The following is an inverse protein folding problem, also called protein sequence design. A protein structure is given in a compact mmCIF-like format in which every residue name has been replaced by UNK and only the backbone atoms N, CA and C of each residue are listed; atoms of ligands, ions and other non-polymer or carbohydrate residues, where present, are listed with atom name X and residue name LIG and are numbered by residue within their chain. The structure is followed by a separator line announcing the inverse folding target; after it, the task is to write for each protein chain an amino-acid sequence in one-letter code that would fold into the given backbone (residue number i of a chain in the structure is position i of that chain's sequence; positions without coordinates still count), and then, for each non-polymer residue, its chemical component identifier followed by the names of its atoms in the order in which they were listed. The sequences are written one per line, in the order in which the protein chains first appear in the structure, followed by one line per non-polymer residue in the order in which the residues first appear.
data_IF_674204411011
#
_entry.id   IF_674204411011
#
_cell.length_a   1.000
_cell.length_b   1.000
_cell.length_c   1.000
_cell.angle_alpha   90.00
_cell.angle_beta   90.00
_cell.angle_gamma   90.00
#
_symmetry.space_group_name_H-M   'P 1'
#
loop_
_entity.id
_entity.type
_entity.pdbx_description
1 polymer ?
#
# COMPACT_ATOMS: atom_id res chain seq x y z
N UNK A 1 -13.62 25.98 -27.91
CA UNK A 1 -12.76 27.01 -26.98
C UNK A 1 -12.14 27.81 -28.19
N UNK A 2 -11.74 28.60 -28.39
CA UNK A 2 -11.04 29.66 -29.41
C UNK A 2 -9.29 29.78 -29.03
N UNK A 3 -8.33 30.16 -30.34
CA UNK A 3 -7.16 29.23 -30.05
C UNK A 3 -6.77 30.52 -29.08
N UNK A 4 -6.94 31.38 -28.45
CA UNK A 4 -6.63 32.35 -27.34
C UNK A 4 -6.73 31.99 -26.26
N UNK A 5 -7.56 30.90 -25.95
CA UNK A 5 -7.89 30.52 -24.45
C UNK A 5 -7.19 29.50 -23.67
N UNK A 6 -6.81 28.76 -25.24
CA UNK A 6 -5.79 27.18 -24.21
C UNK A 6 -4.48 27.33 -25.01
N UNK A 7 -3.23 27.04 -24.50
CA UNK A 7 -2.23 26.57 -25.27
C UNK A 7 -2.11 25.34 -25.87
N UNK A 8 -3.31 24.71 -25.93
CA UNK A 8 -3.00 23.05 -26.58
C UNK A 8 -3.70 22.97 -28.07
N UNK A 9 -3.08 21.66 -28.17
CA UNK A 9 -2.70 21.93 -29.78
C UNK A 9 -4.63 21.49 -30.33
N UNK A 10 -5.43 21.88 -30.99
CA UNK A 10 -6.87 21.42 -31.13
C UNK A 10 -6.48 20.02 -31.64
N UNK A 11 -6.05 19.62 -32.53
CA UNK A 11 -6.23 17.92 -32.73
C UNK A 11 -6.10 17.03 -30.93
N UNK A 12 -4.80 17.95 -30.17
CA UNK A 12 -4.95 17.05 -28.99
C UNK A 12 -6.23 17.27 -27.86
N UNK A 13 -6.93 18.02 -28.10
CA UNK A 13 -7.72 18.89 -27.32
C UNK A 13 -9.55 18.10 -27.68
N UNK A 14 -9.70 17.52 -29.12
CA UNK A 14 -10.48 16.76 -29.90
C UNK A 14 -10.38 15.20 -29.30
N UNK A 15 -9.48 15.08 -28.51
CA UNK A 15 -9.54 13.63 -27.74
C UNK A 15 -9.31 13.64 -26.70
N UNK A 16 -9.62 14.59 -25.62
CA UNK A 16 -9.97 14.99 -24.87
C UNK A 16 -11.79 14.81 -24.32
N UNK A 17 -11.73 14.02 -22.90
CA UNK A 17 -13.52 13.83 -22.53
C UNK A 17 -14.46 14.78 -23.02
N UNK A 18 -13.84 16.26 -22.11
CA UNK A 18 -14.44 17.59 -22.07
C UNK A 18 -14.99 17.84 -23.83
N UNK A 19 -14.09 18.13 -24.69
CA UNK A 19 -14.03 18.46 -26.68
C UNK A 19 -14.54 17.32 -27.36
N UNK A 20 -14.52 15.95 -26.76
CA UNK A 20 -14.53 14.80 -27.64
C UNK A 20 -16.43 14.51 -28.27
N UNK A 21 -16.87 15.06 -27.12
CA UNK A 21 -18.11 14.80 -27.25
C UNK A 21 -19.34 15.51 -26.47
N UNK A 22 -20.88 15.42 -26.16
CA UNK A 22 -21.31 15.67 -25.56
C UNK A 22 -21.32 14.72 -24.13
N UNK A 23 -20.59 15.60 -22.82
CA UNK A 23 -20.77 14.86 -21.21
C UNK A 23 -21.86 14.89 -21.14
N UNK A 24 -21.85 13.36 -20.77
CA UNK A 24 -23.30 13.06 -19.74
C UNK A 24 -23.06 12.76 -18.81
N UNK A 25 -23.62 13.94 -17.96
CA UNK A 25 -23.88 13.91 -16.34
C UNK A 25 -24.02 12.28 -15.42
N UNK A 26 -24.70 11.38 -16.26
CA UNK A 26 -24.67 9.79 -15.34
C UNK A 26 -23.66 9.26 -15.09
N UNK A 27 -22.56 9.87 -16.59
CA UNK A 27 -21.36 9.24 -16.69
C UNK A 27 -20.52 9.68 -15.48
N UNK A 28 -20.81 10.53 -15.07
CA UNK A 28 -18.96 10.91 -13.72
C UNK A 28 -19.81 10.19 -12.72
N UNK A 29 -21.55 10.51 -12.20
CA UNK A 29 -21.80 9.62 -11.67
C UNK A 29 -21.57 8.23 -11.15
N UNK A 30 -20.86 7.62 -12.44
CA UNK A 30 -20.58 5.97 -12.98
C UNK A 30 -22.01 5.48 -13.16
N UNK A 31 -23.25 5.64 -14.02
CA UNK A 31 -24.00 5.21 -14.43
C UNK A 31 -23.97 5.53 -16.21
N UNK A 32 -23.68 4.17 -16.74
CA UNK A 32 -23.53 3.81 -18.19
C UNK A 32 -24.08 2.92 -18.85
N UNK A 33 -24.96 3.12 -19.61
CA UNK A 33 -25.79 2.42 -20.76
C UNK A 33 -24.70 1.20 -21.42
N UNK A 34 -24.61 0.34 -20.48
CA UNK A 34 -24.09 -0.87 -21.88
C UNK A 34 -24.91 -2.22 -21.71
N UNK A 35 -24.97 -2.69 -23.06
CA UNK A 35 -25.30 -3.87 -23.42
C UNK A 35 -24.08 -4.85 -23.84
N UNK A 36 -23.51 -5.87 -23.21
CA UNK A 36 -24.26 -6.43 -22.01
C UNK A 36 -24.41 -6.33 -21.01
N UNK A 37 -25.39 -5.84 -19.88
CA UNK A 37 -25.51 -5.48 -18.96
C UNK A 37 -25.19 -6.07 -17.61
N UNK A 38 -24.94 -7.52 -17.64
CA UNK A 38 -24.14 -8.59 -16.87
C UNK A 38 -22.69 -7.75 -16.42
N UNK A 39 -22.28 -8.06 -17.27
CA UNK A 39 -20.42 -7.35 -17.70
C UNK A 39 -20.56 -6.23 -16.64
N UNK A 40 -21.48 -5.27 -17.02
CA UNK A 40 -21.40 -3.86 -16.49
C UNK A 40 -21.80 -4.03 -14.81
N UNK A 41 -22.62 -5.18 -14.53
CA UNK A 41 -22.69 -5.41 -13.29
C UNK A 41 -21.87 -6.42 -12.35
N UNK A 42 -21.18 -7.49 -13.13
CA UNK A 42 -20.47 -8.56 -12.42
C UNK A 42 -19.58 -8.08 -11.33
N UNK A 43 -18.52 -7.06 -11.62
CA UNK A 43 -18.07 -6.35 -10.15
C UNK A 43 -18.57 -6.21 -9.25
N UNK A 44 -19.72 -5.13 -9.10
CA UNK A 44 -20.48 -5.32 -8.11
C UNK A 44 -21.42 -6.75 -7.45
N UNK A 45 -22.11 -7.31 -8.11
CA UNK A 45 -22.58 -8.54 -7.92
C UNK A 45 -21.35 -9.65 -7.22
N UNK A 46 -19.69 -9.37 -7.79
CA UNK A 46 -18.51 -10.04 -7.11
C UNK A 46 -18.27 -9.82 -5.69
N UNK A 47 -18.66 -8.40 -5.80
CA UNK A 47 -18.37 -7.59 -4.57
C UNK A 47 -19.40 -8.08 -3.17
N UNK A 48 -20.67 -7.62 -3.46
CA UNK A 48 -21.85 -8.44 -2.98
C UNK A 48 -22.01 -9.53 -2.53
N UNK A 49 -21.11 -10.78 -3.34
CA UNK A 49 -20.95 -12.03 -2.78
C UNK A 49 -19.89 -12.42 -2.24
N UNK A 50 -18.52 -11.54 -2.07
CA UNK A 50 -17.48 -11.53 -0.98
C UNK A 50 -18.25 -11.39 0.01
N UNK A 51 -19.11 -10.08 0.12
CA UNK A 51 -19.30 -9.79 1.12
C UNK A 51 -20.35 -10.51 2.45
N UNK A 52 -21.41 -11.40 1.54
CA UNK A 52 -22.17 -12.35 1.93
C UNK A 52 -21.60 -13.47 2.15
N UNK A 53 -20.36 -13.85 1.60
CA UNK A 53 -19.52 -14.93 1.46
C UNK A 53 -18.87 -14.81 3.30
N UNK A 54 -17.90 -13.79 3.51
CA UNK A 54 -17.51 -13.33 4.74
C UNK A 54 -18.53 -13.31 5.97
N UNK A 55 -19.70 -13.02 5.61
CA UNK A 55 -21.11 -13.08 6.97
C UNK A 55 -21.07 -14.70 6.94
N UNK A 56 -21.49 -15.34 5.87
CA UNK A 56 -21.73 -16.58 5.84
C UNK A 56 -20.88 -17.50 6.63
N UNK A 57 -19.59 -17.25 6.46
CA UNK A 57 -18.20 -18.07 6.80
C UNK A 57 -18.25 -17.97 8.31
N UNK A 58 -18.33 -16.73 9.24
CA UNK A 58 -18.28 -15.73 10.30
C UNK A 58 -19.57 -16.34 11.13
N UNK A 59 -20.58 -16.44 10.40
CA UNK A 59 -21.87 -17.45 10.99
C UNK A 59 -21.79 -19.19 11.21
N UNK A 60 -20.98 -19.23 10.37
CA UNK A 60 -20.99 -20.71 9.76
C UNK A 60 -19.64 -21.29 11.07
N UNK A 61 -18.93 -20.62 11.26
CA UNK A 61 -17.83 -20.63 12.42
C UNK A 61 -18.23 -20.46 13.98
N UNK A 62 -19.03 -19.60 13.66
CA UNK A 62 -19.91 -19.21 15.18
C UNK A 62 -20.95 -20.49 15.68
N UNK A 63 -21.62 -21.06 14.85
CA UNK A 63 -22.62 -21.81 14.80
C UNK A 63 -21.93 -23.26 15.26
N UNK A 64 -20.48 -23.29 14.24
CA UNK A 64 -19.75 -25.43 14.88
C UNK A 64 -19.36 -24.79 16.06
N UNK A 65 -18.67 -23.74 16.61
CA UNK A 65 -18.15 -23.60 17.74
C UNK A 65 -19.04 -24.25 19.01
N UNK A 66 -20.39 -23.47 18.63
CA UNK A 66 -21.69 -23.57 19.36
C UNK A 66 -22.07 -25.10 19.68
N UNK A 67 -22.34 -25.70 18.72
CA UNK A 67 -22.77 -27.09 18.37
C UNK A 67 -21.72 -28.14 18.97
N UNK A 68 -20.40 -27.64 18.79
CA UNK A 68 -19.34 -28.60 19.31
C UNK A 68 -18.87 -28.50 20.70
N UNK A 69 -19.34 -27.35 21.60
CA UNK A 69 -19.10 -26.48 23.00
C UNK A 69 -17.83 -26.01 22.80
N UNK A 70 -17.03 -25.62 21.53
CA UNK A 70 -15.78 -24.84 21.46
C UNK A 70 -15.64 -23.51 22.18
N UNK A 71 -14.55 -23.10 22.68
CA UNK A 71 -14.14 -21.86 23.01
C UNK A 71 -13.81 -21.20 21.86
N UNK A 72 -13.54 -20.11 21.37
CA UNK A 72 -13.05 -18.75 20.76
C UNK A 72 -11.51 -19.12 21.61
N UNK A 73 -10.53 -19.60 20.45
CA UNK A 73 -9.47 -18.92 20.48
C UNK A 73 -8.55 -18.62 20.69
N UNK A 74 -7.79 -18.00 21.66
CA UNK A 74 -7.61 -17.07 22.03
C UNK A 74 -6.16 -16.36 21.17
N UNK A 75 -5.39 -17.39 20.34
CA UNK A 75 -4.80 -16.99 19.27
C UNK A 75 -5.30 -17.07 17.79
N UNK A 76 -5.71 -16.06 17.13
CA UNK A 76 -5.97 -16.42 15.56
C UNK A 76 -4.66 -17.39 14.72
N UNK A 77 -4.47 -18.45 15.51
CA UNK A 77 -3.70 -19.28 14.54
C UNK A 77 -4.32 -20.27 13.63
N UNK A 78 -3.47 -20.27 12.68
CA UNK A 78 -4.53 -21.53 11.82
C UNK A 78 -3.49 -22.98 12.36
N UNK A 79 -2.56 -23.26 12.73
CA UNK A 79 -2.29 -24.26 13.49
C UNK A 79 -1.96 -24.26 14.79
N UNK A 80 -2.65 -24.65 16.01
CA UNK A 80 -2.61 -24.33 17.41
C UNK A 80 -1.45 -25.32 18.26
N UNK A 81 -0.94 -26.26 17.67
CA UNK A 81 -0.20 -27.14 17.29
C UNK A 81 1.30 -26.48 17.88
N UNK A 82 1.51 -25.70 17.03
CA UNK A 82 3.20 -24.94 16.68
C UNK A 82 3.32 -23.91 17.59
N UNK A 83 4.51 -24.12 18.09
CA UNK A 83 4.74 -22.73 18.80
C UNK A 83 6.34 -22.10 19.01
N UNK A 84 6.91 -21.36 19.18
CA UNK A 84 8.69 -20.97 18.85
C UNK A 84 9.34 -22.30 19.14
N UNK A 85 9.16 -22.97 20.18
CA UNK A 85 9.84 -24.27 20.72
C UNK A 85 10.30 -25.41 19.63
N UNK A 86 8.84 -25.30 18.78
CA UNK A 86 8.72 -26.27 17.95
C UNK A 86 9.52 -25.98 16.16
N UNK A 87 9.58 -24.91 16.32
CA UNK A 87 10.41 -24.02 15.34
C UNK A 87 11.70 -25.15 14.46
N UNK A 88 12.62 -25.43 15.92
CA UNK A 88 14.06 -26.11 15.23
C UNK A 88 13.72 -27.45 15.31
N UNK A 89 12.32 -28.02 15.67
CA UNK A 89 12.54 -29.45 15.05
C UNK A 89 12.24 -30.15 14.57
N UNK A 90 12.04 -29.39 13.19
CA UNK A 90 12.19 -29.65 11.38
C UNK A 90 11.83 -28.81 10.86
N UNK A 91 11.97 -29.04 9.31
CA UNK A 91 11.34 -28.38 8.00
C UNK A 91 10.07 -27.94 7.93
N UNK A 92 9.07 -29.28 8.36
CA UNK A 92 7.88 -29.06 8.20
C UNK A 92 7.02 -28.28 9.33
N UNK A 93 7.43 -28.48 10.92
CA UNK A 93 7.33 -27.39 12.36
C UNK A 93 7.65 -25.93 11.78
N UNK A 94 9.16 -25.70 11.05
CA UNK A 94 9.22 -24.69 10.69
C UNK A 94 8.64 -24.06 9.76
N UNK A 95 7.83 -24.58 8.61
CA UNK A 95 7.20 -23.84 7.76
C UNK A 95 5.53 -23.48 8.27
N UNK A 96 5.36 -24.87 8.81
CA UNK A 96 4.23 -24.51 9.63
C UNK A 96 3.98 -23.13 11.00
N UNK A 97 5.30 -22.99 11.13
CA UNK A 97 5.49 -21.68 12.14
C UNK A 97 5.33 -20.57 11.48
N UNK A 98 6.10 -20.13 10.47
CA UNK A 98 5.82 -19.53 8.92
C UNK A 98 4.81 -18.94 8.75
N UNK A 99 3.88 -19.66 8.63
CA UNK A 99 2.73 -19.62 8.01
C UNK A 99 1.94 -19.19 8.99
N UNK A 100 1.67 -19.50 10.60
CA UNK A 100 1.26 -18.68 10.88
C UNK A 100 1.87 -17.77 11.49
N UNK A 101 2.88 -17.09 12.19
CA UNK A 101 3.64 -16.03 12.66
C UNK A 101 4.54 -15.24 11.60
N UNK A 102 4.31 -15.47 10.39
CA UNK A 102 5.10 -14.67 9.19
C UNK A 102 5.26 -13.51 9.20
N UNK A 103 4.04 -13.26 9.31
CA UNK A 103 3.98 -11.22 9.44
C UNK A 103 4.10 -10.62 10.50
N UNK A 104 3.68 -11.86 11.77
CA UNK A 104 4.54 -11.37 13.24
C UNK A 104 5.65 -10.81 13.88
N UNK A 105 6.64 -11.76 12.85
CA UNK A 105 8.39 -11.58 12.52
C UNK A 105 8.51 -10.88 12.12
N UNK A 106 8.23 -11.18 10.62
CA UNK A 106 8.52 -9.82 9.10
C UNK A 106 7.76 -8.71 9.21
N UNK A 107 6.63 -8.64 10.38
CA UNK A 107 6.00 -7.36 9.64
C UNK A 107 6.37 -5.96 9.00
N UNK A 108 7.24 -5.39 9.77
CA UNK A 108 7.76 -4.35 9.29
C UNK A 108 9.03 -4.51 8.46
N UNK A 109 9.80 -5.23 8.36
CA UNK A 109 10.88 -5.74 7.14
C UNK A 109 9.38 -5.46 5.69
N UNK A 110 8.66 -5.90 5.74
CA UNK A 110 7.61 -6.34 4.80
C UNK A 110 6.67 -4.90 4.52
N UNK A 111 6.49 -4.22 5.27
CA UNK A 111 5.85 -2.72 5.43
C UNK A 111 7.36 -1.58 4.61
N UNK A 112 8.37 -1.87 4.81
CA UNK A 112 9.70 -0.99 4.24
C UNK A 112 9.85 -1.55 3.46
N UNK A 113 10.23 -3.07 2.82
CA UNK A 113 10.99 -3.20 2.19
C UNK A 113 9.76 -2.42 -0.02
N UNK A 114 8.56 -2.61 0.18
CA UNK A 114 8.50 -1.62 -1.01
C UNK A 114 8.21 -0.50 -1.01
N UNK A 115 8.22 -0.18 -0.23
CA UNK A 115 8.72 1.51 0.53
C UNK A 115 10.07 1.76 -0.11
N UNK A 116 11.00 1.39 0.37
CA UNK A 116 12.44 1.13 -0.32
C UNK A 116 12.98 0.88 -1.40
N UNK A 117 12.06 -0.03 -2.47
CA UNK A 117 12.40 -0.08 -3.68
C UNK A 117 11.40 1.26 -4.66
N UNK A 118 10.44 1.44 -3.97
CA UNK A 118 10.36 2.69 -4.59
C UNK A 118 11.06 4.06 -4.60
N UNK A 119 11.59 4.33 -3.40
CA UNK A 119 12.35 5.21 -3.15
C UNK A 119 13.24 5.14 -4.29
N UNK A 120 13.97 4.08 -4.06
CA UNK A 120 15.35 3.51 -4.46
C UNK A 120 14.66 3.85 -6.48
N UNK A 121 13.96 3.68 -6.76
CA UNK A 121 13.34 3.50 -8.17
C UNK A 121 13.45 5.23 -8.81
N UNK A 122 12.64 5.66 -7.52
CA UNK A 122 12.55 7.66 -8.18
C UNK A 122 13.73 8.39 -7.55
N UNK A 123 14.95 7.77 -6.73
CA UNK A 123 16.34 8.60 -6.50
C UNK A 123 17.04 7.95 -7.82
N UNK A 124 16.88 6.53 -8.21
CA UNK A 124 17.58 6.27 -9.58
C UNK A 124 17.18 7.00 -10.88
N UNK A 125 15.76 7.50 -10.91
CA UNK A 125 15.68 7.94 -11.98
C UNK A 125 16.17 9.35 -11.90
N UNK A 126 16.01 10.04 -10.92
CA UNK A 126 16.28 11.32 -10.82
C UNK A 126 17.99 11.74 -10.56
N UNK A 127 19.11 10.58 -9.89
CA UNK A 127 20.03 10.63 -10.42
C UNK A 127 20.22 10.36 -11.65
N UNK A 128 19.71 9.62 -12.27
CA UNK A 128 20.18 9.42 -14.23
C UNK A 128 20.14 10.45 -14.51
N UNK A 129 18.38 11.70 -14.31
CA UNK A 129 18.57 12.81 -15.15
C UNK A 129 19.75 13.87 -14.59
N UNK A 130 20.14 13.62 -12.96
CA UNK A 130 21.60 14.62 -12.86
C UNK A 130 22.79 14.21 -13.67
N UNK A 131 22.82 13.10 -13.69
CA UNK A 131 23.99 12.26 -14.61
C UNK A 131 24.09 12.89 -15.87
N UNK A 132 23.20 13.08 -16.41
CA UNK A 132 22.76 13.66 -18.17
C UNK A 132 23.11 14.65 -17.80
N UNK A 133 23.37 15.78 -16.82
CA UNK A 133 22.93 16.87 -16.37
C UNK A 133 24.78 17.59 -16.27
N UNK A 134 25.63 16.51 -15.61
CA UNK A 134 26.68 17.02 -14.61
C UNK A 134 27.71 16.10 -14.66
N UNK A 135 29.24 16.50 -14.84
CA UNK A 135 30.35 15.43 -14.86
C UNK A 135 30.86 15.31 -13.03
N UNK A 136 30.85 14.28 -12.49
CA UNK A 136 31.59 14.18 -11.22
C UNK A 136 32.62 14.80 -10.79
N UNK A 137 31.96 15.77 -9.34
CA UNK A 137 33.07 16.16 -8.49
C UNK A 137 32.09 15.42 -6.98
N UNK A 138 32.60 14.93 -6.03
CA UNK A 138 32.33 14.41 -4.71
C UNK A 138 32.68 15.03 -3.45
N UNK A 139 30.95 15.02 -3.18
CA UNK A 139 31.16 15.19 -1.44
C UNK A 139 30.70 14.17 -0.26
N UNK A 140 31.70 13.94 0.33
CA UNK A 140 31.34 12.76 1.59
C UNK A 140 30.47 13.34 2.67
N UNK A 141 29.42 12.66 3.44
CA UNK A 141 28.95 12.79 4.14
C UNK A 141 27.82 12.34 4.87
N UNK A 142 27.84 11.12 6.09
CA UNK A 142 26.66 10.82 6.54
C UNK A 142 25.99 11.63 8.03
N UNK A 143 25.10 11.75 7.50
CA UNK A 143 24.28 12.03 9.29
C UNK A 143 23.02 12.85 8.78
N UNK A 144 22.05 12.05 8.28
CA UNK A 144 20.54 12.59 8.07
C UNK A 144 18.97 11.63 8.07
N UNK A 145 19.34 10.64 8.66
CA UNK A 145 18.62 9.20 8.69
C UNK A 145 17.64 9.79 9.99
N UNK A 146 17.95 10.63 10.86
CA UNK A 146 16.91 10.72 11.93
C UNK A 146 15.75 11.82 11.63
N UNK A 147 15.89 12.70 10.86
CA UNK A 147 14.79 13.97 11.03
C UNK A 147 14.23 13.64 9.44
N UNK A 148 13.96 13.34 8.62
CA UNK A 148 13.41 12.25 7.68
C UNK A 148 12.32 11.78 7.72
N UNK A 149 12.92 11.24 8.91
CA UNK A 149 11.86 10.26 9.18
C UNK A 149 10.24 10.70 9.81
N UNK A 150 10.22 12.02 10.53
CA UNK A 150 9.49 13.22 11.01
C UNK A 150 8.64 13.86 9.91
N UNK A 151 9.57 14.49 8.65
CA UNK A 151 8.81 14.56 7.52
C UNK A 151 8.16 13.71 6.85
N UNK A 152 8.83 12.13 6.55
CA UNK A 152 7.74 11.12 5.77
C UNK A 152 6.74 10.42 6.31
N UNK A 153 6.51 10.20 8.17
CA UNK A 153 5.16 10.35 8.40
C UNK A 153 4.63 11.31 8.47
N UNK A 154 4.36 12.63 8.18
CA UNK A 154 3.45 13.45 8.06
C UNK A 154 3.41 13.69 6.31
N UNK A 155 3.96 13.42 5.45
CA UNK A 155 3.87 13.24 3.55
C UNK A 155 3.30 12.15 3.44
N UNK A 156 3.07 10.70 4.23
CA UNK A 156 2.36 9.93 3.90
C UNK A 156 1.02 10.26 4.03
N UNK A 157 0.78 10.82 5.08
CA UNK A 157 -0.57 11.25 5.61
C UNK A 157 -1.16 12.27 5.18
N UNK A 158 -0.71 13.06 3.97
CA UNK A 158 -0.72 14.60 3.10
C UNK A 158 -1.12 13.91 1.64
N UNK A 159 -0.67 12.65 1.55
CA UNK A 159 -0.84 12.52 0.10
C UNK A 159 -2.04 11.81 0.21
N UNK A 160 -2.14 10.91 0.95
CA UNK A 160 -3.63 10.83 0.81
C UNK A 160 -5.03 11.02 1.18
N UNK A 161 -4.87 11.94 1.52
CA UNK A 161 -5.93 12.99 1.87
C UNK A 161 -6.50 14.15 0.37
N UNK A 162 -5.51 13.94 -0.26
CA UNK A 162 -5.17 14.66 -1.75
C UNK A 162 -6.22 13.97 -2.95
N UNK A 163 -5.38 12.76 -2.86
CA UNK A 163 -6.41 11.98 -4.22
C UNK A 163 -7.86 12.27 -3.96
N UNK A 164 -8.81 11.78 -2.55
CA UNK A 164 -9.87 11.22 -2.18
C UNK A 164 -10.91 12.22 -2.55
N UNK A 165 -9.85 13.53 -2.10
CA UNK A 165 -10.57 15.47 -2.49
C UNK A 165 -10.17 15.88 -3.40
N UNK A 166 -9.33 15.50 -4.29
CA UNK A 166 -9.08 15.97 -5.88
C UNK A 166 -10.31 14.61 -6.45
N UNK A 167 -10.73 13.85 -6.44
CA UNK A 167 -11.34 13.12 -7.20
C UNK A 167 -13.11 13.49 -6.75
N UNK A 168 -13.16 13.76 -5.71
CA UNK A 168 -14.50 13.70 -5.21
C UNK A 168 -15.41 15.45 -5.44
N UNK A 169 -14.81 16.19 -5.41
CA UNK A 169 -15.17 17.07 -5.59
C UNK A 169 -14.50 18.40 -6.38
N UNK A 170 -13.30 18.31 -7.29
CA UNK A 170 -12.74 19.15 -8.06
C UNK A 170 -13.51 18.82 -9.90
N UNK A 171 -13.40 17.58 -9.82
CA UNK A 171 -13.31 16.54 -10.87
C UNK A 171 -14.78 17.10 -11.58
N UNK A 172 -15.62 16.99 -10.71
CA UNK A 172 -17.35 16.85 -10.82
C UNK A 172 -17.81 18.60 -11.18
N UNK A 173 -17.59 19.45 -10.38
CA UNK A 173 -17.54 20.95 -10.80
C UNK A 173 -16.89 21.09 -12.36
N UNK A 174 -16.09 21.06 -12.32
CA UNK A 174 -14.87 21.26 -13.43
C UNK A 174 -15.69 20.29 -15.43
N UNK A 175 -15.97 19.64 -14.75
CA UNK A 175 -16.71 18.52 -15.59
C UNK A 175 -18.22 19.09 -16.17
N UNK A 176 -19.06 19.27 -15.06
CA UNK A 176 -20.08 20.11 -15.15
C UNK A 176 -20.91 21.15 -15.61
N UNK A 177 -19.69 22.58 -15.68
CA UNK A 177 -19.70 24.14 -15.62
C UNK A 177 -18.57 23.63 -17.14
N UNK A 178 -18.07 22.66 -17.78
CA UNK A 178 -17.26 22.81 -19.14
C UNK A 178 -16.37 23.84 -18.56
N UNK A 179 -15.73 24.11 -17.61
CA UNK A 179 -14.93 24.35 -16.47
C UNK A 179 -12.89 23.72 -16.89
N UNK A 180 -12.20 24.14 -17.64
CA UNK A 180 -10.70 23.98 -18.02
C UNK A 180 -10.21 24.07 -16.78
N UNK A 181 -8.93 22.89 -15.76
CA UNK A 181 -8.09 23.62 -15.14
C UNK A 181 -7.44 24.48 -15.24
N UNK A 182 -7.24 25.03 -14.02
CA UNK A 182 -6.24 26.30 -14.53
C UNK A 182 -4.63 26.06 -14.96
N UNK A 183 -4.33 24.87 -14.60
CA UNK A 183 -2.94 24.76 -15.37
C UNK A 183 -2.93 24.46 -16.79
N UNK A 184 -3.83 24.34 -17.41
CA UNK A 184 -4.31 24.30 -18.77
C UNK A 184 -4.64 25.59 -19.71
N UNK A 185 -4.68 27.13 -18.71
CA UNK A 185 -4.80 28.01 -19.15
C UNK A 185 -3.96 28.50 -20.28
N UNK A 186 -4.32 29.60 -21.11
CA UNK A 186 -3.32 30.24 -21.82
C UNK A 186 -1.89 30.95 -21.78
N UNK A 187 -2.12 30.97 -20.18
CA UNK A 187 -1.07 31.66 -19.67
C UNK A 187 -0.14 30.81 -18.34
N UNK A 188 -1.05 29.55 -18.46
CA UNK A 188 0.17 28.36 -17.78
C UNK A 188 0.94 28.09 -18.97
N UNK A 189 2.81 27.73 -17.98
CA UNK A 189 3.98 27.00 -18.44
C UNK A 189 3.88 25.44 -18.16
N UNK A 190 2.17 24.46 -17.86
CA UNK A 190 2.66 23.14 -17.72
C UNK A 190 2.44 22.53 -18.94
N UNK A 191 3.32 21.43 -19.46
CA UNK A 191 3.44 20.47 -19.94
C UNK A 191 2.67 19.16 -19.96
N UNK A 192 2.08 18.64 -20.70
CA UNK A 192 1.34 16.98 -20.27
C UNK A 192 2.40 16.41 -19.46
N UNK A 193 3.48 16.50 -19.49
CA UNK A 193 4.38 15.69 -19.14
C UNK A 193 4.80 16.17 -17.26
N UNK A 194 4.83 17.23 -17.24
CA UNK A 194 4.41 17.86 -15.78
C UNK A 194 3.54 17.53 -15.34
N UNK A 195 2.55 17.65 -15.98
CA UNK A 195 1.03 17.42 -15.27
C UNK A 195 0.96 15.82 -14.66
N UNK A 196 1.15 14.95 -15.86
CA UNK A 196 1.53 13.45 -15.39
C UNK A 196 2.52 12.89 -13.97
N UNK A 197 3.23 13.79 -14.41
CA UNK A 197 4.74 13.55 -13.39
C UNK A 197 3.91 14.03 -11.57
N UNK A 198 3.42 15.08 -11.92
CA UNK A 198 2.70 15.70 -10.82
C UNK A 198 1.09 14.65 -10.06
N UNK A 199 1.24 14.25 -10.58
CA UNK A 199 -0.47 13.23 -10.76
C UNK A 199 -1.40 14.24 -10.77
N UNK A 200 -1.00 15.84 -11.08
CA UNK A 200 -2.71 16.31 -11.00
C UNK A 200 -3.65 16.13 -12.26
N UNK A 201 -4.97 16.28 -11.87
CA UNK A 201 -6.46 15.84 -12.40
C UNK A 201 -5.87 16.47 -13.74
N UNK A 202 -6.59 16.10 -14.70
CA UNK A 202 -6.35 16.48 -16.58
C UNK A 202 -7.39 15.74 -17.44
N UNK A 203 -8.29 16.23 -18.41
CA UNK A 203 -9.21 15.75 -19.26
C UNK A 203 -8.31 15.14 -20.27
N UNK A 204 -7.20 15.41 -20.60
CA UNK A 204 -6.41 15.44 -21.67
C UNK A 204 -5.57 13.88 -21.47
N UNK A 205 -4.76 14.06 -20.31
CA UNK A 205 -3.71 13.21 -19.69
C UNK A 205 -3.93 12.23 -18.27
N UNK A 206 -5.12 11.33 -18.31
CA UNK A 206 -5.88 10.91 -17.10
C UNK A 206 -4.92 10.03 -16.47
N UNK A 207 -4.55 10.67 -14.76
CA UNK A 207 -3.81 9.93 -14.04
C UNK A 207 -4.37 8.43 -14.17
N UNK A 208 -3.37 7.70 -13.93
CA UNK A 208 -3.62 6.08 -14.22
C UNK A 208 -4.43 5.90 -12.11
N UNK A 209 -5.66 4.74 -12.39
CA UNK A 209 -6.32 4.61 -10.91
C UNK A 209 -5.28 3.16 -10.61
N UNK A 210 -4.54 3.09 -11.20
CA UNK A 210 -3.84 1.74 -10.51
C UNK A 210 -2.76 1.81 -9.60
N UNK A 211 -2.48 3.06 -10.01
CA UNK A 211 -1.58 3.70 -8.28
C UNK A 211 -2.07 3.09 -7.18
N UNK A 212 -3.12 3.40 -7.12
CA UNK A 212 -4.07 3.64 -5.30
C UNK A 212 -3.85 2.30 -4.96
N UNK A 213 -3.72 1.28 -5.74
CA UNK A 213 -3.90 -0.28 -5.26
C UNK A 213 -2.56 -0.21 -4.24
N UNK A 214 -0.89 0.38 -4.95
CA UNK A 214 -0.35 0.01 -4.28
C UNK A 214 -0.32 0.90 -2.82
N UNK A 215 -1.08 2.22 -2.70
CA UNK A 215 -1.61 2.75 -1.51
C UNK A 215 -2.33 1.97 -0.66
N UNK A 216 -2.79 1.51 -1.23
CA UNK A 216 -4.07 0.69 -0.48
C UNK A 216 -3.29 -0.70 -0.01
N UNK A 217 -2.62 -1.39 -0.54
CA UNK A 217 -1.70 -2.76 0.01
C UNK A 217 -0.63 -1.85 0.74
N UNK A 218 0.00 -0.98 0.80
CA UNK A 218 0.07 0.26 1.99
C UNK A 218 -0.13 -0.02 3.39
N UNK A 219 -1.50 0.62 2.98
CA UNK A 219 -2.59 0.94 3.98
C UNK A 219 -2.91 -0.37 4.72
N UNK A 220 -3.05 -1.54 4.09
CA UNK A 220 -3.54 -3.01 4.06
C UNK A 220 -2.18 -3.21 5.44
N UNK A 221 -1.26 -3.32 5.25
CA UNK A 221 0.02 -3.52 5.63
C UNK A 221 0.67 -2.84 6.90
N UNK A 222 0.13 -2.07 6.64
CA UNK A 222 0.12 -0.85 8.01
C UNK A 222 -0.72 -0.94 9.26
N UNK A 223 -1.89 -1.28 8.66
CA UNK A 223 -2.63 -1.92 9.61
C UNK A 223 -3.01 -3.15 10.01
N UNK A 224 -2.09 -4.23 9.42
CA UNK A 224 -2.16 -5.36 10.08
C UNK A 224 -0.79 -5.30 11.43
N UNK A 225 0.28 -3.82 10.52
CA UNK A 225 1.36 -4.33 11.42
C UNK A 225 0.87 -3.71 12.77
N UNK A 226 0.00 -2.41 12.98
CA UNK A 226 -0.40 -2.11 13.93
C UNK A 226 -1.42 -2.76 15.12
N UNK A 227 -1.79 -3.53 14.40
CA UNK A 227 -2.53 -5.30 14.90
C UNK A 227 -1.20 -6.14 15.76
N UNK A 228 -0.39 -5.97 14.51
CA UNK A 228 1.12 -7.06 15.55
C UNK A 228 1.64 -6.16 16.72
N UNK A 229 1.81 -5.17 16.80
CA UNK A 229 2.45 -4.48 17.63
C UNK A 229 1.39 -4.44 19.24
N UNK A 230 0.19 -4.30 18.87
CA UNK A 230 -1.13 -4.51 19.84
C UNK A 230 -0.72 -5.78 20.95
N UNK A 231 -0.50 -7.05 19.85
CA UNK A 231 -0.90 -8.39 19.46
C UNK A 231 0.67 -8.82 21.02
N UNK A 232 2.12 -7.74 20.05
CA UNK A 232 3.07 -8.70 20.89
C UNK A 232 3.29 -7.76 22.48
N UNK A 233 2.17 -7.40 22.81
CA UNK A 233 2.28 -6.30 24.09
C UNK A 233 1.45 -7.03 24.92
N UNK A 234 1.01 -8.52 24.29
CA UNK A 234 0.23 -9.34 25.37
C UNK A 234 1.06 -10.56 25.56
N UNK A 235 1.75 -10.96 26.66
CA UNK A 235 2.28 -11.83 27.26
C UNK A 235 2.00 -13.09 26.77
N UNK A 236 0.42 -13.60 26.71
CA UNK A 236 0.02 -15.18 25.99
C UNK A 236 0.48 -15.55 24.28
N UNK A 237 0.64 -14.21 23.85
CA UNK A 237 1.58 -14.05 22.28
C UNK A 237 2.51 -14.83 22.46
N UNK A 238 3.55 -13.50 23.61
CA UNK A 238 4.89 -13.99 23.52
C UNK A 238 5.34 -15.11 23.81
N UNK A 239 4.25 -15.79 24.93
CA UNK A 239 4.96 -17.20 25.19
C UNK A 239 4.85 -18.10 24.16
N UNK A 240 4.12 -17.87 23.14
CA UNK A 240 3.56 -19.47 21.94
C UNK A 240 4.34 -18.56 20.72
N UNK A 241 4.20 -17.05 20.22
CA UNK A 241 4.80 -16.87 19.02
C UNK A 241 6.39 -16.57 19.39
N UNK A 242 6.90 -16.55 20.42
CA UNK A 242 8.52 -16.00 21.17
C UNK A 242 8.73 -14.44 21.27
N UNK A 243 9.98 -13.84 21.62
CA UNK A 243 9.73 -12.75 21.71
C UNK A 243 10.04 -11.55 20.56
N UNK A 244 9.86 -10.94 20.29
CA UNK A 244 10.41 -9.69 19.02
C UNK A 244 11.65 -8.47 19.62
N UNK A 245 11.94 -8.63 20.72
CA UNK A 245 12.71 -7.54 21.49
C UNK A 245 13.92 -7.25 20.75
N UNK A 246 14.69 -6.44 20.32
CA UNK A 246 16.04 -6.41 20.06
C UNK A 246 16.98 -6.53 20.87
N UNK A 247 17.81 -7.72 20.67
CA UNK A 247 19.08 -8.44 21.15
C UNK A 247 19.76 -7.12 21.81
N UNK A 248 20.64 -6.85 22.63
CA UNK A 248 21.55 -5.69 23.31
C UNK A 248 22.76 -5.83 22.32
N UNK A 249 23.31 -4.25 21.65
CA UNK A 249 24.87 -4.53 20.49
C UNK A 249 26.06 -4.91 21.38
N UNK A 250 26.13 -5.05 22.65
CA UNK A 250 27.15 -5.22 23.19
C UNK A 250 27.86 -6.04 23.91
N UNK A 251 27.10 -7.11 23.32
CA UNK A 251 27.30 -8.76 24.10
C UNK A 251 28.44 -9.54 23.01
N UNK A 252 29.36 -9.92 23.46
CA UNK A 252 30.24 -10.72 23.43
C UNK A 252 29.80 -12.48 23.49
N UNK A 253 30.09 -12.83 21.97
CA UNK A 253 29.74 -14.57 21.76
C UNK A 253 29.70 -15.46 22.69
N UNK A 254 30.95 -14.88 23.38
CA UNK A 254 31.92 -15.88 24.39
C UNK A 254 31.10 -15.96 25.74
N UNK A 255 31.09 -15.19 26.28
CA UNK A 255 29.86 -14.64 27.27
C UNK A 255 28.67 -14.97 27.17
N UNK A 256 28.30 -14.62 26.26
CA UNK A 256 26.43 -15.08 26.30
C UNK A 256 26.16 -16.58 25.37
N UNK A 257 27.26 -17.10 25.16
CA UNK A 257 26.94 -18.41 24.57
C UNK A 257 26.29 -18.82 25.83
N UNK A 258 26.21 -19.25 26.79
CA UNK A 258 25.57 -20.18 28.05
C UNK A 258 24.09 -19.44 27.88
N UNK A 259 24.16 -18.30 27.17
CA UNK A 259 22.72 -17.53 28.26
C UNK A 259 21.95 -18.05 26.67
N UNK A 260 22.35 -18.12 26.04
CA UNK A 260 21.76 -18.35 24.46
C UNK A 260 20.53 -19.60 24.56
N UNK A 261 19.05 -19.18 24.61
CA UNK A 261 18.50 -20.19 24.59
C UNK A 261 18.21 -20.76 22.90
N UNK A 262 18.83 -20.66 21.74
CA UNK A 262 18.54 -21.21 20.69
C UNK A 262 19.94 -22.38 20.76
N UNK A 263 19.34 -23.51 20.07
CA UNK A 263 20.68 -24.47 20.16
C UNK A 263 21.82 -24.50 19.15
N UNK A 264 22.63 -25.34 19.26
CA UNK A 264 23.51 -25.10 18.41
C UNK A 264 23.97 -25.87 17.35
N UNK A 265 23.55 -24.95 16.40
CA UNK A 265 23.48 -25.73 14.50
C UNK A 265 24.63 -25.67 13.86
N UNK A 266 25.57 -25.27 14.38
CA UNK A 266 26.82 -24.95 13.58
C UNK A 266 27.07 -26.68 12.91
N UNK A 267 26.55 -27.48 13.86
CA UNK A 267 27.43 -29.01 13.69
C UNK A 267 26.33 -30.29 12.34
N UNK A 268 24.95 -29.25 12.26
CA UNK A 268 24.23 -30.11 11.27
C UNK A 268 23.85 -30.73 11.57
N UNK A 269 23.58 -31.51 12.83
CA UNK A 269 23.00 -32.59 13.34
C UNK A 269 21.26 -33.00 13.14
#
# INVERSE_FOLDING_TARGET
PGENETKVNLEELKTSVLYSGPVDPAEWVGLRKSYPLLVYLRNNLLMLAILAFEVTIYRHQEYYRCRNNLTAPVTKTIFHDITRAHLDDGLVNCVKYFINYFFYKFGLEVEIWPKYCCFLACIITFQYFLCIGIPPAPCKGKKAIPVAWKCWEMDVFQRERMIEVLESTDCSFACFCHADYPWRSGNANFNSNIIKWLYFPDFIVRPNPVFLVYDFMLLLCASLQRQTFEDENKAAVRIIAGDNVEICMNLDAASFSQHNPVPDFIHCR
#
